data_IF_500270693331
#
_entry.id   IF_500270693331
#
_cell.length_a   1.000
_cell.length_b   1.000
_cell.length_c   1.000
_cell.angle_alpha   90.00
_cell.angle_beta   90.00
_cell.angle_gamma   90.00
#
_symmetry.space_group_name_H-M   'P 1'
#
loop_
_entity.id
_entity.type
_entity.pdbx_description
1 polymer ?
#
# COMPACT_ATOMS: atom_id res chain seq x y z
N UNK A 1 -20.88 -12.87 0.49
CA UNK A 1 -19.26 -13.05 1.01
C UNK A 1 -18.84 -11.59 1.76
N UNK A 2 -18.52 -11.77 2.79
CA UNK A 2 -17.76 -10.43 3.48
C UNK A 2 -16.43 -10.93 2.69
N UNK A 3 -16.27 -8.93 2.46
CA UNK A 3 -14.81 -8.97 1.67
C UNK A 3 -14.07 -7.22 2.41
N UNK A 4 -12.94 -8.13 2.56
CA UNK A 4 -11.82 -7.09 3.56
C UNK A 4 -10.89 -6.43 2.54
N UNK A 5 -11.12 -4.99 2.36
CA UNK A 5 -10.15 -4.51 1.22
C UNK A 5 -9.31 -3.51 2.32
N UNK A 6 -8.04 -3.86 1.93
CA UNK A 6 -6.83 -3.34 3.08
C UNK A 6 -6.17 -2.37 2.24
N UNK A 7 -5.79 -1.24 2.42
CA UNK A 7 -4.90 0.30 1.72
C UNK A 7 -3.77 0.48 2.35
N UNK A 8 -2.75 0.38 1.63
CA UNK A 8 -1.27 0.87 2.13
C UNK A 8 -1.83 2.19 1.61
N UNK A 9 -1.61 3.14 2.82
CA UNK A 9 -2.03 4.58 2.63
C UNK A 9 -0.52 5.01 2.11
N UNK A 10 0.39 4.99 2.74
CA UNK A 10 2.16 5.47 2.34
C UNK A 10 2.31 5.04 0.89
N UNK A 11 2.14 3.59 0.74
CA UNK A 11 2.56 3.20 -0.67
C UNK A 11 1.57 3.73 -1.71
N UNK A 12 0.18 3.93 -1.66
CA UNK A 12 -0.70 4.95 -3.24
C UNK A 12 -1.04 6.08 -2.68
N UNK A 13 -0.30 6.86 -1.55
CA UNK A 13 0.20 8.22 -1.52
C UNK A 13 1.23 8.44 -2.06
N UNK A 14 2.36 7.86 -2.23
CA UNK A 14 3.36 8.37 -2.43
C UNK A 14 3.15 7.89 -4.42
N UNK A 15 2.36 6.96 -4.65
CA UNK A 15 2.35 6.55 -6.40
C UNK A 15 1.60 7.62 -6.60
N UNK A 16 0.27 8.30 -6.38
CA UNK A 16 -0.50 9.60 -6.45
C UNK A 16 0.32 10.55 -6.54
N UNK A 17 1.24 10.56 -5.40
CA UNK A 17 1.90 12.06 -5.77
C UNK A 17 2.91 12.02 -7.27
N UNK A 18 3.76 11.09 -7.32
CA UNK A 18 4.30 11.12 -8.93
C UNK A 18 3.77 11.00 -9.94
N UNK A 19 2.14 10.11 -9.81
CA UNK A 19 1.84 9.19 -10.95
C UNK A 19 0.61 10.36 -11.30
N UNK A 20 0.55 11.99 -10.78
CA UNK A 20 -0.63 12.78 -11.17
C UNK A 20 0.65 13.96 -11.12
N UNK A 21 0.22 15.09 -12.35
CA UNK A 21 0.83 15.84 -12.89
C UNK A 21 0.53 17.19 -11.15
N UNK A 22 1.20 17.90 -10.98
CA UNK A 22 1.37 18.98 -9.95
C UNK A 22 -0.13 19.49 -10.20
N UNK A 23 -0.95 19.37 -8.65
CA UNK A 23 -2.07 20.44 -8.47
C UNK A 23 -2.04 21.23 -7.26
N UNK A 24 -2.24 22.51 -7.68
CA UNK A 24 -2.30 23.27 -6.08
C UNK A 24 -3.55 23.91 -6.58
N UNK A 25 -4.68 23.70 -5.03
CA UNK A 25 -5.22 24.92 -4.68
C UNK A 25 -5.19 26.11 -4.71
N UNK A 26 -6.47 27.59 -4.24
CA UNK A 26 -6.04 28.83 -4.34
C UNK A 26 -5.36 29.65 -3.63
N UNK A 27 -5.07 28.50 -2.55
CA UNK A 27 -4.55 28.81 -1.03
C UNK A 27 -2.95 28.32 -1.21
N UNK A 28 -2.46 27.46 -2.12
CA UNK A 28 -1.17 26.95 -2.69
C UNK A 28 -0.80 25.65 -2.35
N UNK A 29 -1.75 25.13 -1.55
CA UNK A 29 -1.61 23.92 -0.95
C UNK A 29 -1.43 23.00 -2.18
N UNK A 30 -0.48 21.75 -2.65
CA UNK A 30 -0.42 20.65 -2.82
C UNK A 30 -1.56 20.03 -3.09
N UNK A 31 -2.13 19.53 -3.97
CA UNK A 31 -3.40 18.57 -4.13
C UNK A 31 -3.06 17.27 -4.87
N UNK A 32 -2.44 17.18 -5.42
CA UNK A 32 -2.18 16.02 -6.87
C UNK A 32 -2.23 14.69 -5.81
N UNK A 33 -1.51 14.28 -4.97
CA UNK A 33 -1.69 13.32 -4.18
C UNK A 33 -2.72 12.95 -3.44
N UNK A 34 -3.66 14.09 -2.65
CA UNK A 34 -4.95 13.94 -2.24
C UNK A 34 -5.81 13.23 -3.27
N UNK A 35 -5.72 14.02 -4.90
CA UNK A 35 -6.39 13.65 -5.59
C UNK A 35 -6.37 12.26 -6.34
N UNK A 36 -5.08 11.78 -6.15
CA UNK A 36 -4.78 10.68 -7.11
C UNK A 36 -4.87 9.66 -6.00
N UNK A 37 -4.64 9.36 -4.77
CA UNK A 37 -5.31 8.95 -4.05
C UNK A 37 -6.56 8.26 -3.79
N UNK A 38 -7.39 9.72 -3.90
CA UNK A 38 -8.87 9.57 -3.56
C UNK A 38 -9.36 8.91 -5.12
N UNK A 39 -8.80 9.57 -6.22
CA UNK A 39 -9.41 8.72 -7.33
C UNK A 39 -9.28 7.10 -6.98
N UNK A 40 -8.46 6.46 -6.92
CA UNK A 40 -7.79 4.97 -6.76
C UNK A 40 -8.66 4.61 -5.46
N UNK A 41 -8.59 5.01 -4.63
CA UNK A 41 -10.03 4.48 -3.45
C UNK A 41 -11.25 4.20 -3.76
N UNK A 42 -12.04 5.48 -4.64
CA UNK A 42 -13.54 5.18 -5.00
C UNK A 42 -13.20 4.43 -6.53
N UNK A 43 -12.56 4.00 -7.38
CA UNK A 43 -12.13 2.80 -7.97
C UNK A 43 -12.31 1.64 -7.14
N UNK A 44 -11.52 1.66 -6.15
CA UNK A 44 -11.45 0.17 -5.97
C UNK A 44 -12.55 0.11 -4.88
N UNK A 45 -13.22 1.01 -4.29
CA UNK A 45 -14.65 1.01 -3.32
C UNK A 45 -15.65 0.57 -4.23
N UNK A 46 -15.70 0.77 -6.03
CA UNK A 46 -16.32 0.79 -7.24
C UNK A 46 -16.57 -0.23 -7.55
N UNK A 47 -15.27 -1.43 -7.45
CA UNK A 47 -14.69 -2.74 -8.11
C UNK A 47 -14.96 -3.45 -7.07
N UNK A 48 -14.48 -3.54 -5.77
CA UNK A 48 -14.76 -4.25 -4.46
C UNK A 48 -15.37 -4.37 -3.61
N UNK A 49 -16.42 -3.40 -3.70
CA UNK A 49 -18.09 -3.02 -3.00
C UNK A 49 -17.94 -3.73 -1.63
N UNK A 50 -16.53 -3.18 -0.72
CA UNK A 50 -16.11 -3.85 0.51
C UNK A 50 -17.37 -3.72 1.61
N UNK A 51 -17.58 -5.29 2.54
CA UNK A 51 -17.85 -5.02 3.56
C UNK A 51 -17.09 -4.06 4.78
N UNK A 52 -15.47 -4.44 4.50
CA UNK A 52 -14.82 -3.65 5.36
C UNK A 52 -14.00 -3.21 4.94
N UNK A 53 -13.50 -1.80 5.16
CA UNK A 53 -12.45 -1.35 4.56
C UNK A 53 -11.29 -0.38 6.05
N UNK A 54 -10.14 -1.21 5.94
CA UNK A 54 -9.39 -0.45 6.53
C UNK A 54 -8.26 0.34 5.61
N UNK A 55 -7.48 1.52 6.02
CA UNK A 55 -6.21 2.40 5.22
C UNK A 55 -5.07 1.91 6.67
N UNK A 56 -4.21 1.20 6.28
CA UNK A 56 -2.59 1.35 6.95
C UNK A 56 -1.91 2.74 7.21
N UNK A 57 -0.95 3.59 8.09
CA UNK A 57 -0.06 4.47 7.07
C UNK A 57 1.08 3.99 8.74
N UNK A 58 1.82 4.19 8.11
CA UNK A 58 3.57 4.24 9.09
C UNK A 58 3.17 5.44 9.54
N UNK A 59 3.85 5.18 10.97
CA UNK A 59 4.34 6.16 12.48
C UNK A 59 5.62 6.58 11.63
N UNK A 60 6.22 7.88 12.10
CA UNK A 60 7.54 8.16 12.10
C UNK A 60 7.92 8.05 13.79
N UNK A 61 8.08 6.90 14.03
CA UNK A 61 8.73 6.34 15.09
C UNK A 61 9.35 5.09 14.34
N UNK A 62 10.67 4.91 14.91
CA UNK A 62 11.64 3.40 14.75
C UNK A 62 10.85 2.32 15.32
N UNK A 63 11.19 1.00 14.27
CA UNK A 63 10.39 -0.16 14.28
C UNK A 63 11.95 -1.09 14.07
N UNK A 64 10.80 -2.07 15.18
CA UNK A 64 11.57 -3.04 15.58
C UNK A 64 12.88 -3.71 14.49
N UNK A 65 12.48 -3.12 13.23
CA UNK A 65 13.76 -3.58 12.20
C UNK A 65 14.94 -2.55 12.51
N UNK A 66 14.79 -1.52 12.79
CA UNK A 66 16.09 -0.64 13.17
C UNK A 66 16.69 -0.90 14.40
N UNK A 67 15.82 -1.63 15.27
CA UNK A 67 16.53 -1.91 16.40
C UNK A 67 17.41 -3.30 15.61
N UNK A 68 17.02 -4.15 14.78
CA UNK A 68 17.57 -5.07 14.65
C UNK A 68 19.10 -4.64 13.35
N UNK A 69 18.92 -3.73 12.73
CA UNK A 69 19.74 -3.47 11.92
C UNK A 69 19.88 -1.63 11.62
N UNK A 70 20.87 -0.57 12.45
CA UNK A 70 20.95 0.36 12.10
C UNK A 70 20.74 1.08 10.91
N UNK A 71 21.59 0.12 10.10
CA UNK A 71 20.86 1.01 8.59
C UNK A 71 19.94 0.91 7.66
N UNK A 72 18.75 0.51 8.25
CA UNK A 72 17.43 -0.03 8.04
C UNK A 72 17.00 1.32 7.36
N UNK A 73 16.22 1.02 6.31
CA UNK A 73 15.65 2.16 4.83
C UNK A 73 17.02 3.26 5.39
N UNK A 74 18.16 3.24 5.52
CA UNK A 74 18.92 4.96 5.74
C UNK A 74 19.71 5.25 4.76
N UNK A 75 19.28 4.82 3.81
CA UNK A 75 19.38 5.52 2.15
C UNK A 75 18.06 6.14 1.25
N UNK A 76 17.20 5.95 2.30
CA UNK A 76 15.59 6.63 1.85
C UNK A 76 16.24 8.15 1.59
N UNK A 77 15.74 8.68 0.64
CA UNK A 77 15.58 10.23 0.35
C UNK A 77 13.94 10.29 1.26
N UNK A 78 14.51 11.79 2.09
CA UNK A 78 13.27 12.58 2.80
C UNK A 78 12.21 12.81 1.93
N UNK A 79 11.06 12.12 2.41
CA UNK A 79 9.78 12.54 1.91
C UNK A 79 9.79 14.12 1.17
N UNK A 80 9.09 14.28 0.75
CA UNK A 80 9.29 15.68 -0.28
C UNK A 80 8.25 16.34 0.69
N UNK A 81 8.53 17.93 0.62
CA UNK A 81 7.99 18.66 1.51
C UNK A 81 6.06 18.66 1.00
N UNK A 82 5.91 19.05 -0.05
CA UNK A 82 4.94 19.29 -0.79
C UNK A 82 4.07 18.00 -0.78
N UNK A 83 4.51 16.70 -0.61
CA UNK A 83 3.84 15.38 0.17
C UNK A 83 3.47 15.45 1.31
N UNK A 84 4.44 16.17 2.09
CA UNK A 84 4.47 16.05 3.54
C UNK A 84 3.38 16.69 4.02
N UNK A 85 2.66 17.81 3.39
CA UNK A 85 1.98 18.55 3.76
C UNK A 85 0.33 18.06 3.50
N UNK A 86 0.34 17.47 2.48
CA UNK A 86 -0.61 16.35 1.82
C UNK A 86 -1.23 15.23 3.02
N UNK A 87 -0.62 14.85 3.83
CA UNK A 87 -0.65 13.58 4.05
C UNK A 87 -1.82 14.35 5.48
N UNK A 88 -1.65 15.00 6.28
CA UNK A 88 -2.41 15.25 7.44
C UNK A 88 -4.34 15.41 6.75
N UNK A 89 -4.17 16.62 5.51
CA UNK A 89 -5.27 16.85 4.95
C UNK A 89 -5.95 15.55 4.40
N UNK A 90 -5.25 14.47 3.89
CA UNK A 90 -5.88 13.29 3.27
C UNK A 90 -6.55 12.50 4.09
N UNK A 91 -5.48 12.17 5.73
CA UNK A 91 -6.38 11.56 6.78
C UNK A 91 -7.17 12.11 7.40
N UNK A 92 -7.70 13.39 7.46
CA UNK A 92 -9.17 14.40 7.70
C UNK A 92 -10.29 14.01 6.74
N UNK A 93 -9.80 13.89 5.34
CA UNK A 93 -10.78 13.50 4.49
C UNK A 93 -11.17 12.17 4.94
N UNK A 94 -10.23 10.99 5.16
CA UNK A 94 -10.65 9.69 5.05
C UNK A 94 -11.39 9.95 6.68
N UNK A 95 -11.20 10.40 7.44
CA UNK A 95 -11.74 10.52 9.07
C UNK A 95 -13.05 10.98 8.38
N UNK A 96 -13.51 12.24 7.78
CA UNK A 96 -15.05 12.90 7.52
C UNK A 96 -15.64 11.91 6.56
N UNK A 97 -14.57 10.84 5.60
CA UNK A 97 -15.53 9.88 4.73
C UNK A 97 -16.24 8.55 5.92
N UNK A 98 -15.38 8.48 7.08
CA UNK A 98 -15.79 7.12 8.22
C UNK A 98 -15.18 6.22 7.79
N UNK A 99 -13.77 6.27 6.85
CA UNK A 99 -12.59 5.45 6.84
C UNK A 99 -11.96 5.29 8.00
N UNK A 100 -12.05 3.74 8.43
CA UNK A 100 -11.28 3.07 9.39
C UNK A 100 -9.65 3.50 8.66
N UNK A 101 -8.81 4.32 9.78
CA UNK A 101 -7.46 4.35 9.60
C UNK A 101 -6.43 3.41 10.69
N UNK A 102 -5.41 2.94 10.63
CA UNK A 102 -4.65 2.27 11.71
C UNK A 102 -3.48 2.80 11.43
N UNK A 103 -2.74 2.96 12.51
CA UNK A 103 -0.84 3.53 12.83
C UNK A 103 -1.06 2.73 13.65
N UNK A 104 0.08 2.22 13.96
CA UNK A 104 0.85 1.71 15.26
C UNK A 104 2.64 2.05 15.35
N UNK A 105 3.13 2.56 16.42
CA UNK A 105 4.33 2.47 16.61
C UNK A 105 4.96 1.39 17.08
N UNK A 106 5.95 1.44 16.43
CA UNK A 106 6.96 0.12 16.21
C UNK A 106 6.97 -1.02 15.39
N UNK A 107 5.53 -0.94 14.43
CA UNK A 107 5.48 -2.28 13.39
C UNK A 107 5.55 -0.87 12.27
N UNK A 108 5.55 -1.48 11.09
CA UNK A 108 5.26 -1.01 9.66
C UNK A 108 3.47 -1.07 8.88
N UNK A 109 3.46 -0.19 8.14
CA UNK A 109 2.12 -0.47 7.84
C UNK A 109 1.61 -1.73 7.08
N UNK A 110 2.69 -2.48 6.04
CA UNK A 110 3.15 -3.69 6.24
C UNK A 110 2.50 -4.92 6.67
N UNK A 111 3.32 -4.81 8.18
CA UNK A 111 2.69 -5.76 9.02
C UNK A 111 1.85 -5.85 9.26
N UNK A 112 1.25 -4.62 9.30
CA UNK A 112 -0.63 -4.11 9.87
C UNK A 112 -1.45 -5.04 8.46
N UNK A 113 -1.34 -4.76 7.46
CA UNK A 113 -1.65 -5.64 6.32
C UNK A 113 -1.37 -6.71 5.87
N UNK A 114 -0.28 -7.23 6.77
CA UNK A 114 -0.11 -8.57 6.22
C UNK A 114 -1.14 -9.32 7.55
N UNK A 115 -0.90 -8.81 8.43
CA UNK A 115 -1.75 -9.52 9.73
C UNK A 115 -3.11 -9.55 9.60
N UNK A 116 -3.37 -8.34 9.27
CA UNK A 116 -5.28 -8.21 8.95
C UNK A 116 -5.31 -9.33 7.67
N UNK A 117 -4.40 -9.24 6.57
CA UNK A 117 -4.74 -9.97 5.68
C UNK A 117 -5.00 -11.48 5.99
N UNK A 118 -4.38 -12.12 7.18
CA UNK A 118 -4.04 -13.66 6.99
C UNK A 118 -5.26 -13.88 7.75
N UNK A 119 -5.44 -12.72 9.29
CA UNK A 119 -6.86 -12.93 10.14
C UNK A 119 -8.07 -12.94 9.59
N UNK A 120 -8.19 -11.96 8.46
CA UNK A 120 -9.84 -11.87 7.46
C UNK A 120 -9.71 -13.29 6.83
N UNK A 121 -8.42 -13.87 5.97
CA UNK A 121 -9.18 -15.00 5.65
C UNK A 121 -8.87 -16.20 6.36
N UNK A 122 -8.25 -16.31 7.93
CA UNK A 122 -8.63 -17.54 8.88
C UNK A 122 -9.94 -17.23 8.80
N UNK A 123 -10.67 -15.79 9.33
CA UNK A 123 -12.28 -15.47 9.79
C UNK A 123 -12.79 -15.96 8.38
N UNK A 124 -12.77 -16.51 7.11
CA UNK A 124 -13.95 -16.74 6.07
C UNK A 124 -13.43 -16.01 5.28
N UNK A 125 -13.31 -14.47 5.34
CA UNK A 125 -13.10 -13.41 4.24
C UNK A 125 -12.47 -13.06 2.81
N UNK A 126 -13.29 -12.96 1.83
CA UNK A 126 -12.16 -12.95 0.86
C UNK A 126 -11.63 -11.35 1.05
N UNK A 127 -9.98 -11.17 0.83
CA UNK A 127 -9.29 -10.07 1.27
C UNK A 127 -8.69 -9.69 -0.26
N UNK A 128 -8.60 -8.37 0.18
CA UNK A 128 -7.97 -7.06 -1.44
C UNK A 128 -7.39 -6.64 -0.47
N UNK A 129 -5.71 -6.75 -0.88
CA UNK A 129 -4.73 -5.86 -0.64
C UNK A 129 -4.18 -4.97 -1.32
N UNK A 130 -4.55 -3.52 -1.63
CA UNK A 130 -3.97 -2.63 -2.31
C UNK A 130 -2.89 -2.40 -1.69
N UNK A 131 -1.91 -2.27 -2.36
CA UNK A 131 -0.31 -1.33 -2.81
C UNK A 131 0.10 -1.33 -3.97
N UNK A 132 1.24 -0.27 -3.69
CA UNK A 132 2.51 -0.06 -5.03
C UNK A 132 3.49 -1.42 -4.23
N UNK A 133 3.81 -1.43 -3.56
CA UNK A 133 4.59 -2.63 -3.18
C UNK A 133 4.60 -3.73 -3.57
N UNK A 134 5.48 -4.24 -4.37
CA UNK A 134 5.27 -5.86 -4.82
C UNK A 134 5.95 -6.70 -3.62
N UNK A 135 6.58 -6.31 -2.55
CA UNK A 135 6.31 -7.32 -1.56
C UNK A 135 5.83 -8.11 -0.62
N UNK A 136 4.37 -7.26 -0.54
CA UNK A 136 3.10 -7.65 -0.41
C UNK A 136 2.57 -8.77 -1.41
N UNK A 137 2.99 -9.32 -2.49
CA UNK A 137 3.01 -10.32 -3.23
C UNK A 137 2.47 -11.62 -2.24
N UNK A 138 3.58 -11.35 -1.61
CA UNK A 138 4.01 -13.02 -0.37
C UNK A 138 3.11 -12.85 0.09
N UNK A 139 1.83 -11.87 0.60
CA UNK A 139 0.44 -12.66 0.77
C UNK A 139 -0.69 -13.19 0.07
N UNK A 140 -0.30 -13.01 -1.12
CA UNK A 140 -1.65 -13.85 -2.54
C UNK A 140 -1.76 -15.13 -2.26
N UNK A 141 -3.04 -15.65 -1.80
CA UNK A 141 -3.88 -17.17 -1.43
C UNK A 141 -4.53 -16.84 -2.48
N UNK A 142 -5.31 -18.22 -2.47
CA UNK A 142 -6.48 -18.06 -3.67
C UNK A 142 -8.02 -17.50 -2.71
N UNK A 143 -7.72 -16.74 -1.61
CA UNK A 143 -8.61 -16.37 -1.00
C UNK A 143 -8.14 -14.75 -0.55
N UNK A 144 -6.81 -14.23 -0.73
CA UNK A 144 -5.92 -13.38 -1.02
C UNK A 144 -5.52 -12.58 -2.15
N UNK A 145 -6.34 -11.37 -2.32
CA UNK A 145 -5.65 -10.83 -3.93
C UNK A 145 -4.76 -9.47 -3.72
N UNK A 146 -3.73 -9.78 -4.56
CA UNK A 146 -2.87 -8.39 -3.91
C UNK A 146 -3.18 -7.38 -5.32
N UNK A 147 -3.52 -6.20 -4.86
CA UNK A 147 -4.07 -5.30 -6.06
C UNK A 147 -2.96 -4.19 -6.22
N UNK A 148 -2.27 -3.77 -7.63
CA UNK A 148 -1.03 -3.19 -7.20
C UNK A 148 -1.84 -1.91 -8.56
N UNK A 149 -2.40 -0.68 -8.23
CA UNK A 149 -2.56 -0.28 -8.98
C UNK A 149 -1.28 0.86 -9.81
N UNK A 150 -1.67 1.26 -10.89
CA UNK A 150 -0.31 1.71 -11.77
C UNK A 150 -1.52 2.90 -12.72
N UNK A 151 -0.98 4.23 -12.11
CA UNK A 151 -1.50 5.67 -12.89
C UNK A 151 -0.32 5.87 -13.64
N UNK A 152 -0.87 5.92 -15.31
CA UNK A 152 -0.07 6.32 -16.10
C UNK A 152 -0.55 7.52 -17.17
N UNK A 153 -0.45 8.62 -17.29
CA UNK A 153 -1.13 9.96 -17.91
C UNK A 153 -1.96 10.58 -17.30
N UNK A 154 -2.72 10.15 -15.79
CA UNK A 154 -3.69 10.44 -15.36
C UNK A 154 -4.51 9.71 -14.81
N UNK A 155 -4.34 7.98 -16.11
CA UNK A 155 -5.64 7.31 -15.96
C UNK A 155 -5.03 5.68 -14.73
N UNK A 156 -5.83 5.33 -14.09
CA UNK A 156 -5.29 4.57 -13.09
C UNK A 156 -5.77 3.14 -13.57
N UNK A 157 -5.08 2.26 -13.69
CA UNK A 157 -5.41 0.16 -13.79
C UNK A 157 -4.77 0.14 -12.56
N UNK A 158 -5.32 -0.84 -12.96
CA UNK A 158 -4.90 -2.17 -11.28
C UNK A 158 -4.85 -2.79 -11.87
N UNK A 159 -3.62 -4.23 -11.28
CA UNK A 159 -3.07 -5.60 -11.76
C UNK A 159 -3.36 -5.93 -10.66
N UNK A 160 -4.03 -7.44 -10.25
CA UNK A 160 -4.52 -8.10 -9.87
C UNK A 160 -3.91 -9.13 -9.59
N UNK A 161 -2.98 -9.89 -8.59
CA UNK A 161 -2.52 -10.74 -7.80
C UNK A 161 -3.07 -12.07 -7.21
N UNK A 162 -3.64 -13.19 -7.19
CA UNK A 162 -3.88 -13.94 -6.26
C UNK A 162 -2.52 -15.36 -7.12
N UNK A 163 -2.63 -16.06 -6.23
CA UNK A 163 -1.42 -17.09 -6.03
C UNK A 163 -1.46 -17.29 -7.41
N UNK A 164 -1.93 -17.97 -8.71
CA UNK A 164 -1.73 -18.07 -10.09
C UNK A 164 -0.96 -17.07 -10.86
N UNK A 165 -1.57 -15.80 -10.56
CA UNK A 165 -0.90 -14.71 -11.42
C UNK A 165 0.37 -14.38 -10.89
N UNK A 166 0.57 -14.42 -9.26
CA UNK A 166 2.42 -14.56 -9.09
C UNK A 166 2.95 -15.61 -9.56
N UNK A 167 2.59 -16.68 -9.81
CA UNK A 167 3.66 -18.07 -10.39
C UNK A 167 3.78 -17.89 -11.93
N UNK A 168 2.64 -17.04 -12.54
CA UNK A 168 2.56 -16.68 -13.87
C UNK A 168 3.62 -15.75 -14.30
N UNK A 169 3.52 -15.05 -13.52
CA UNK A 169 4.86 -13.63 -13.79
C UNK A 169 6.08 -13.28 -13.28
N UNK A 170 6.00 -14.54 -11.87
CA UNK A 170 7.35 -14.46 -11.19
C UNK A 170 8.10 -16.00 -11.24
N UNK A 171 7.34 -16.68 -12.04
CA UNK A 171 7.92 -18.24 -11.85
C UNK A 171 8.11 -18.87 -10.72
N UNK A 172 7.43 -18.27 -9.27
CA UNK A 172 7.37 -18.97 -7.88
C UNK A 172 6.49 -18.23 -7.22
N UNK A 173 6.31 -19.24 -6.24
CA UNK A 173 5.06 -19.00 -5.35
C UNK A 173 5.20 -17.64 -4.35
N UNK A 174 4.00 -17.19 -4.14
CA UNK A 174 3.81 -15.92 -2.87
C UNK A 174 5.03 -16.21 -1.75
N UNK A 175 5.07 -17.58 -1.26
CA UNK A 175 5.71 -17.84 -0.13
C UNK A 175 7.11 -17.67 -0.70
N UNK A 176 7.77 -17.53 -1.72
CA UNK A 176 9.01 -17.76 -2.44
C UNK A 176 9.75 -16.40 -2.85
N UNK A 177 8.28 -15.64 -2.32
CA UNK A 177 8.86 -13.91 -3.06
C UNK A 177 10.17 -13.67 -2.36
N UNK A 178 9.68 -13.51 -1.06
CA UNK A 178 10.98 -13.26 -0.44
C UNK A 178 12.33 -13.85 -0.61
N UNK A 179 12.38 -14.72 -0.46
CA UNK A 179 13.82 -15.82 -1.37
C UNK A 179 14.05 -15.06 -2.54
N UNK A 180 13.46 -14.87 -3.34
CA UNK A 180 13.44 -14.10 -4.77
C UNK A 180 14.35 -13.01 -4.61
N UNK A 181 13.94 -12.05 -3.58
CA UNK A 181 13.99 -10.62 -3.09
C UNK A 181 15.33 -11.07 -3.01
N UNK A 182 15.61 -11.84 -1.93
CA UNK A 182 16.97 -11.94 -1.11
C UNK A 182 17.86 -12.01 -2.14
N UNK A 183 17.79 -12.94 -3.02
CA UNK A 183 18.77 -13.24 -4.11
C UNK A 183 19.20 -11.79 -5.27
N UNK A 184 17.86 -11.23 -5.79
CA UNK A 184 17.82 -10.45 -6.80
C UNK A 184 18.78 -8.80 -5.70
N UNK A 185 18.57 -8.38 -4.57
CA UNK A 185 19.14 -7.31 -3.50
C UNK A 185 20.62 -8.17 -3.61
N UNK A 186 21.07 -9.40 -3.05
CA UNK A 186 22.64 -9.62 -3.19
C UNK A 186 23.40 -9.45 -4.58
N UNK A 187 22.53 -8.86 -5.79
CA UNK A 187 23.58 -8.67 -6.91
C UNK A 187 23.60 -7.46 -6.70
N UNK A 188 23.43 -6.62 -5.96
CA UNK A 188 23.44 -5.00 -5.59
C UNK A 188 24.97 -4.79 -4.60
N UNK A 189 25.00 -6.11 -4.00
CA UNK A 189 26.27 -5.83 -3.17
C UNK A 189 28.10 -6.04 -3.75
N UNK A 190 27.91 -5.77 -5.27
CA UNK A 190 28.77 -6.63 -5.54
C UNK A 190 29.49 -5.24 -7.17
#
# INVERSE_FOLDING_TARGET
MDKLVLIDGNSIVNRAFYGVPDLTNREGLHTNAIYGFLNILLKILDEENPTHLLVAFDVKAPTFRHEMFDEYKGTRKPMPGELKEQIPVLKEILSSMNIQMKEQAGIEADDILGTMAKTGEAQGLEVSVVSGDRDLLQLATDKIKVRIPKTKGGKTTVLDYNRPQVIEEYGVTPEQIIDLKGLIDRKSVV
#
